data_IF_231888588782
#
_entry.id   IF_231888588782
#
_cell.length_a   1.000
_cell.length_b   1.000
_cell.length_c   1.000
_cell.angle_alpha   90.00
_cell.angle_beta   90.00
_cell.angle_gamma   90.00
#
_symmetry.space_group_name_H-M   'P 1'
#
loop_
_entity.id
_entity.type
_entity.pdbx_description
1 polymer ?
#
# COMPACT_ATOMS: atom_id res chain seq x y z
N UNK A 1 22.74 2.16 -12.59
CA UNK A 1 22.22 1.02 -12.26
C UNK A 1 20.68 1.37 -11.83
N UNK A 2 20.14 0.90 -13.03
CA UNK A 2 18.16 1.22 -12.80
C UNK A 2 17.84 0.21 -12.01
N UNK A 3 17.53 0.82 -10.59
CA UNK A 3 16.46 0.17 -10.21
C UNK A 3 15.40 -0.63 -10.73
N UNK A 4 15.01 -2.01 -10.02
CA UNK A 4 13.89 -2.39 -10.30
C UNK A 4 12.38 -1.33 -10.87
N UNK A 5 12.16 -1.73 -12.01
CA UNK A 5 10.66 -0.51 -12.25
C UNK A 5 9.83 -1.01 -11.40
N UNK A 6 9.27 -0.52 -9.85
CA UNK A 6 8.27 -0.60 -9.61
C UNK A 6 6.76 0.34 -10.24
N UNK A 7 7.17 1.31 -10.93
CA UNK A 7 5.92 2.26 -11.51
C UNK A 7 4.72 1.33 -11.51
N UNK A 8 4.91 0.19 -12.29
CA UNK A 8 3.56 -0.55 -12.49
C UNK A 8 3.16 -1.28 -11.50
N UNK A 9 3.63 -1.54 -10.35
CA UNK A 9 3.01 -1.65 -8.61
C UNK A 9 2.77 -0.87 -8.37
N UNK A 10 3.15 0.16 -7.67
CA UNK A 10 2.90 1.60 -7.65
C UNK A 10 1.44 2.32 -7.57
N UNK A 11 1.32 1.69 -9.06
CA UNK A 11 0.46 2.41 -9.71
C UNK A 11 -1.26 1.57 -9.41
N UNK A 12 -0.93 0.18 -8.82
CA UNK A 12 -2.11 -0.52 -8.80
C UNK A 12 -2.51 -0.47 -7.27
N UNK A 13 -1.49 -0.21 -6.59
CA UNK A 13 -1.87 -0.15 -4.92
C UNK A 13 -2.56 1.12 -4.98
N UNK A 14 -1.82 2.72 -5.95
CA UNK A 14 -2.96 3.72 -5.87
C UNK A 14 -4.45 3.01 -6.73
N UNK A 15 -4.47 2.34 -7.06
CA UNK A 15 -5.89 1.89 -7.36
C UNK A 15 -6.12 1.57 -6.03
N UNK A 16 -5.84 0.33 -5.69
CA UNK A 16 -6.64 -0.14 -4.60
C UNK A 16 -6.67 0.78 -3.47
N UNK A 17 -6.05 1.54 -2.92
CA UNK A 17 -6.25 3.12 -2.28
C UNK A 17 -7.43 3.64 -2.30
N UNK A 18 -7.84 4.00 -3.54
CA UNK A 18 -9.01 5.18 -4.25
C UNK A 18 -9.79 4.08 -4.10
N UNK A 19 -10.12 2.86 -4.69
CA UNK A 19 -11.10 2.22 -4.12
C UNK A 19 -11.54 1.74 -3.16
N UNK A 20 -10.78 1.43 -2.15
CA UNK A 20 -10.94 1.26 -0.63
C UNK A 20 -11.09 2.19 0.55
N UNK A 21 -10.46 3.45 0.03
CA UNK A 21 -10.17 4.67 0.44
C UNK A 21 -8.61 3.97 1.42
N UNK A 22 -9.19 2.94 2.15
CA UNK A 22 -7.63 2.49 3.34
C UNK A 22 -8.02 1.41 3.41
N UNK A 23 -6.42 0.75 3.35
CA UNK A 23 -6.27 -0.79 3.00
C UNK A 23 -5.18 -1.52 3.87
N UNK A 24 -5.65 -2.51 4.44
CA UNK A 24 -3.71 -3.05 5.36
C UNK A 24 -2.95 -3.63 4.47
N UNK A 25 -2.04 -3.52 4.63
CA UNK A 25 -0.80 -4.01 4.05
C UNK A 25 -0.74 -5.44 3.45
N UNK A 26 -1.62 -6.30 3.80
CA UNK A 26 -2.05 -7.80 3.65
C UNK A 26 -3.58 -7.39 2.63
N UNK A 27 -4.56 -6.33 2.24
CA UNK A 27 -5.66 -6.45 1.41
C UNK A 27 -4.78 -5.78 0.45
N UNK A 28 -3.88 -4.99 0.11
CA UNK A 28 -3.39 -4.46 -0.97
C UNK A 28 -2.21 -5.58 -1.54
N UNK A 29 -1.73 -6.27 -1.17
CA UNK A 29 -0.86 -7.27 -1.13
C UNK A 29 -1.98 -8.36 -2.05
N UNK A 30 -3.43 -9.03 -2.07
CA UNK A 30 -3.75 -9.45 -2.18
C UNK A 30 -4.59 -9.34 -3.31
N UNK A 31 -5.06 -7.83 -3.73
CA UNK A 31 -5.64 -7.55 -4.60
C UNK A 31 -4.41 -6.99 -5.46
N UNK A 32 -3.50 -6.35 -5.15
CA UNK A 32 -2.41 -6.58 -6.49
C UNK A 32 -1.67 -7.70 -6.67
N UNK A 33 -1.51 -8.16 -6.26
CA UNK A 33 -1.16 -9.70 -6.97
C UNK A 33 -1.98 -10.55 -8.06
N UNK A 34 -3.47 -10.10 -7.40
CA UNK A 34 -4.55 -10.48 -8.85
C UNK A 34 -4.12 -9.58 -10.48
N UNK A 35 -3.42 -8.57 -10.41
CA UNK A 35 -2.86 -7.72 -11.51
C UNK A 35 -1.48 -8.17 -11.73
N UNK A 36 -0.33 -8.48 -10.55
CA UNK A 36 0.58 -8.23 -10.57
C UNK A 36 1.17 -9.70 -9.54
N UNK A 37 1.25 -10.70 -9.75
CA UNK A 37 1.39 -11.69 -9.31
C UNK A 37 3.04 -12.30 -8.88
N UNK A 38 4.11 -11.42 -9.34
CA UNK A 38 5.38 -10.91 -9.11
C UNK A 38 5.61 -10.23 -8.42
N UNK A 39 4.78 -9.55 -7.47
CA UNK A 39 5.24 -8.32 -6.71
C UNK A 39 4.72 -8.05 -5.44
N UNK A 40 4.40 -9.04 -4.98
CA UNK A 40 3.85 -9.18 -3.67
C UNK A 40 4.88 -9.33 -2.96
N UNK A 41 5.94 -10.04 -2.51
CA UNK A 41 7.13 -9.50 -1.81
C UNK A 41 7.74 -8.11 -1.99
N UNK A 42 7.50 -7.16 -2.77
CA UNK A 42 8.07 -5.45 -2.64
C UNK A 42 6.90 -4.87 -2.87
N UNK A 43 5.67 -5.25 -2.53
CA UNK A 43 4.59 -4.03 -1.98
C UNK A 43 4.70 -3.45 -0.28
N UNK A 44 5.25 -4.30 0.33
CA UNK A 44 5.49 -3.86 1.73
C UNK A 44 6.76 -2.54 1.24
N UNK A 45 7.80 -2.88 0.58
CA UNK A 45 8.66 -2.26 0.59
C UNK A 45 8.20 -0.61 -0.41
N UNK A 46 7.99 -0.95 -1.49
CA UNK A 46 6.66 -0.19 -1.79
C UNK A 46 6.13 0.98 -1.47
N UNK A 47 5.30 0.61 -0.51
CA UNK A 47 4.28 1.32 0.51
C UNK A 47 5.43 2.36 1.33
N UNK A 48 6.25 1.66 1.71
CA UNK A 48 7.06 2.56 2.63
C UNK A 48 7.77 3.63 1.82
N UNK A 49 8.76 3.11 0.12
CA UNK A 49 9.03 4.43 -0.54
C UNK A 49 7.46 5.67 -0.92
N UNK A 50 6.54 4.83 -1.36
CA UNK A 50 5.51 5.95 -1.34
C UNK A 50 4.85 6.60 0.00
N UNK A 51 5.13 6.15 1.05
CA UNK A 51 5.07 7.37 2.75
C UNK A 51 6.32 8.12 2.39
N UNK A 52 7.40 7.73 2.49
CA UNK A 52 8.65 8.17 2.68
C UNK A 52 8.30 9.51 1.52
N UNK A 53 7.91 9.58 0.34
CA UNK A 53 7.44 10.41 -1.07
C UNK A 53 6.13 11.23 -0.59
N UNK A 54 5.37 11.23 0.43
CA UNK A 54 4.32 11.58 0.50
C UNK A 54 2.97 11.52 0.23
N UNK A 55 2.86 10.57 -0.59
CA UNK A 55 1.93 10.09 -1.44
C UNK A 55 0.77 9.30 -0.72
N UNK A 56 1.05 8.20 0.73
CA UNK A 56 0.65 7.73 1.19
C UNK A 56 0.56 7.87 2.63
N UNK A 57 -0.29 7.86 3.40
CA UNK A 57 0.04 7.74 5.10
C UNK A 57 -0.43 6.50 5.72
N UNK A 58 0.17 6.05 6.59
CA UNK A 58 -0.14 4.58 7.75
C UNK A 58 -1.20 5.07 8.64
N UNK A 59 -1.64 4.71 9.53
CA UNK A 59 -2.80 4.30 10.86
C UNK A 59 -2.47 2.92 11.55
N UNK A 60 -2.13 3.10 12.86
CA UNK A 60 -1.99 1.50 13.69
C UNK A 60 -3.38 1.75 13.70
N UNK A 61 -4.70 0.34 13.27
CA UNK A 61 -5.82 0.20 13.98
C UNK A 61 -5.32 -0.79 14.89
N UNK A 62 -6.02 -1.33 16.23
CA UNK A 62 -6.05 -2.11 17.20
C UNK A 62 -7.29 -2.91 16.55
N UNK A 63 -7.23 -4.40 16.26
CA UNK A 63 -8.03 -5.48 15.98
C UNK A 63 -8.56 -5.07 17.46
N UNK A 64 -10.35 -5.56 17.41
CA UNK A 64 -11.26 -6.04 18.03
C UNK A 64 -11.42 -6.91 19.32
N UNK A 65 -9.93 -7.45 19.17
CA UNK A 65 -9.64 -8.33 20.53
C UNK A 65 -8.34 -8.12 21.18
N UNK A 66 -8.05 -6.72 20.89
CA UNK A 66 -6.54 -6.04 21.20
C UNK A 66 -5.68 -6.51 21.38
N UNK A 67 -5.34 -7.82 20.79
CA UNK A 67 -4.53 -8.39 20.65
C UNK A 67 -3.40 -8.18 19.30
N UNK A 68 -3.97 -7.67 18.00
CA UNK A 68 -3.24 -7.69 17.10
C UNK A 68 -3.52 -6.08 16.73
N UNK A 69 -2.62 -5.51 16.00
CA UNK A 69 -1.99 -4.24 15.65
C UNK A 69 -2.13 -4.57 13.95
N UNK A 70 -2.96 -4.03 13.11
CA UNK A 70 -2.82 -3.92 11.65
C UNK A 70 -2.58 -2.31 11.76
N UNK A 71 -1.48 -2.51 10.20
CA UNK A 71 -1.25 -1.44 9.71
C UNK A 71 -2.53 -1.18 8.61
N UNK A 72 -3.20 0.19 8.44
CA UNK A 72 -4.33 0.60 7.30
C UNK A 72 -3.32 2.02 7.04
N UNK A 73 -3.09 1.45 5.26
CA UNK A 73 -3.00 2.88 4.16
C UNK A 73 -3.85 3.66 3.48
N UNK A 74 -3.82 4.65 3.55
CA UNK A 74 -4.76 5.69 3.03
C UNK A 74 -3.95 6.68 2.24
N UNK A 75 -4.67 7.25 0.76
CA UNK A 75 -3.73 8.27 0.12
C UNK A 75 -3.81 9.06 0.74
N UNK A 76 -2.24 10.17 0.83
CA UNK A 76 -2.60 11.61 1.18
C UNK A 76 -2.94 12.25 -0.30
N UNK A 77 -4.37 13.61 0.45
CA UNK A 77 -4.87 14.00 -0.66
C UNK A 77 -3.75 14.81 -1.58
N UNK A 78 -3.54 15.18 -2.88
CA UNK A 78 -2.50 15.63 -3.54
C UNK A 78 -2.97 17.28 -3.32
N UNK A 79 -2.38 18.38 -2.54
CA UNK A 79 -2.58 19.39 -2.55
C UNK A 79 -2.50 20.19 -3.97
N UNK A 80 -3.46 20.44 -3.96
CA UNK A 80 -3.55 21.42 -5.82
C UNK A 80 -3.12 22.69 -5.10
#
# INVERSE_FOLDING_TARGET
MDGPDTSGTEKWIEVVLLELHEATTTEIVDRVSIFNQDCADRIPMILTQMRMDGKISYSVVQSGDGKRKNIVWKLEPTKK
#
